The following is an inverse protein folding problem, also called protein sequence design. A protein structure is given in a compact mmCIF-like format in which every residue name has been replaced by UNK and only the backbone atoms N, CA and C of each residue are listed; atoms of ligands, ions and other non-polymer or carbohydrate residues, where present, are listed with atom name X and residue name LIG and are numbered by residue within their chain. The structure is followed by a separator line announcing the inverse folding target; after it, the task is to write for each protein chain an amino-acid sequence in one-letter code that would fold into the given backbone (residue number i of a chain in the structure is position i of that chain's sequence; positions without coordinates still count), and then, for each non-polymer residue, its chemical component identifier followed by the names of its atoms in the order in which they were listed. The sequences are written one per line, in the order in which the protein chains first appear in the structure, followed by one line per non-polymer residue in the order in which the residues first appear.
data_IF_439040841938
#
_entry.id   IF_439040841938
#
_cell.length_a   1.000
_cell.length_b   1.000
_cell.length_c   1.000
_cell.angle_alpha   90.00
_cell.angle_beta   90.00
_cell.angle_gamma   90.00
#
_symmetry.space_group_name_H-M   'P 1'
#
loop_
_entity.id
_entity.type
_entity.pdbx_description
1 polymer ?
#
# COMPACT_ATOMS: atom_id res chain seq x y z
N UNK A 1 -4.41 -15.65 6.83
CA UNK A 1 -5.37 -15.87 5.65
C UNK A 1 -4.19 -15.98 4.58
N UNK A 2 -4.60 -16.71 3.34
CA UNK A 2 -3.98 -17.26 2.75
C UNK A 2 -4.65 -16.62 1.27
N UNK A 3 -3.82 -15.60 0.79
CA UNK A 3 -3.97 -14.95 -0.44
C UNK A 3 -3.78 -15.68 -1.65
N UNK A 4 -4.80 -16.00 -2.48
CA UNK A 4 -3.92 -16.75 -3.95
C UNK A 4 -4.66 -15.59 -5.17
N UNK A 5 -3.34 -15.49 -6.36
CA UNK A 5 -3.22 -14.27 -6.92
C UNK A 5 -4.63 -14.54 -8.03
N UNK A 6 -5.48 -13.80 -7.98
CA UNK A 6 -6.50 -14.02 -8.91
C UNK A 6 -6.15 -13.96 -10.70
N UNK A 7 -6.89 -14.26 -11.58
CA UNK A 7 -6.89 -13.61 -13.00
C UNK A 7 -6.66 -12.04 -13.40
N UNK A 8 -5.48 -11.82 -14.32
CA UNK A 8 -4.84 -10.46 -14.34
C UNK A 8 -4.58 -9.29 -13.35
N UNK A 9 -4.40 -10.09 -12.35
CA UNK A 9 -3.74 -9.78 -11.06
C UNK A 9 -2.25 -9.95 -11.29
N UNK A 10 -1.09 -8.68 -10.73
CA UNK A 10 0.04 -8.95 -10.35
C UNK A 10 0.21 -8.35 -9.13
N UNK A 11 0.96 -9.69 -8.51
CA UNK A 11 1.52 -9.71 -6.86
C UNK A 11 2.90 -9.65 -6.79
N UNK A 12 3.29 -8.53 -6.09
CA UNK A 12 4.62 -8.58 -5.13
C UNK A 12 4.93 -9.24 -4.09
N UNK A 13 5.88 -9.88 -4.35
CA UNK A 13 6.30 -10.71 -2.45
C UNK A 13 7.50 -10.33 -2.13
N UNK A 14 7.39 -9.90 -0.71
CA UNK A 14 8.30 -9.31 0.05
C UNK A 14 8.63 -10.32 0.84
N UNK A 15 9.82 -11.08 0.99
CA UNK A 15 10.01 -12.06 2.01
C UNK A 15 11.49 -11.99 2.66
N UNK A 16 11.83 -11.61 3.92
CA UNK A 16 13.01 -11.75 4.70
C UNK A 16 13.70 -12.75 4.28
N UNK A 17 15.12 -12.05 3.85
CA UNK A 17 16.37 -13.40 3.43
C UNK A 17 17.31 -14.08 4.59
N UNK A 18 17.57 -12.93 5.24
CA UNK A 18 18.82 -13.62 6.07
C UNK A 18 18.30 -13.52 7.67
N UNK A 19 18.80 -13.94 8.80
CA UNK A 19 18.36 -14.25 10.47
C UNK A 19 19.97 -13.82 10.77
N UNK A 20 20.30 -13.21 11.60
CA UNK A 20 21.05 -12.95 12.56
C UNK A 20 21.47 -13.96 13.31
N UNK A 21 22.63 -13.94 14.37
CA UNK A 21 23.05 -15.37 14.80
C UNK A 21 22.25 -15.37 16.39
N UNK A 22 21.73 -14.13 16.18
CA UNK A 22 20.23 -14.10 17.29
C UNK A 22 18.96 -14.46 16.93
N UNK A 23 19.01 -14.42 15.63
CA UNK A 23 17.33 -15.33 14.82
C UNK A 23 16.95 -14.02 14.85
N UNK A 24 17.11 -12.56 14.76
CA UNK A 24 16.95 -11.31 14.48
C UNK A 24 16.57 -11.06 12.69
N UNK A 25 15.65 -10.78 12.07
CA UNK A 25 15.68 -10.58 10.76
C UNK A 25 16.73 -9.18 10.04
N UNK A 26 17.86 -9.73 9.56
CA UNK A 26 18.76 -8.43 9.28
C UNK A 26 18.40 -7.06 8.44
N UNK A 27 17.30 -7.18 7.88
CA UNK A 27 16.44 -6.20 7.31
C UNK A 27 16.75 -6.63 5.48
N UNK A 28 17.48 -7.51 5.36
CA UNK A 28 17.53 -8.13 3.85
C UNK A 28 16.36 -8.55 3.46
N UNK A 29 15.59 -7.88 2.20
CA UNK A 29 14.79 -8.13 1.54
C UNK A 29 14.94 -9.09 0.14
N UNK A 30 14.11 -9.85 -0.03
CA UNK A 30 14.04 -10.02 -1.34
C UNK A 30 12.66 -9.92 -1.71
N UNK A 31 12.02 -9.55 -3.27
CA UNK A 31 11.26 -9.24 -3.63
C UNK A 31 10.71 -10.20 -5.36
N UNK A 32 9.91 -10.81 -5.30
CA UNK A 32 8.82 -11.69 -5.72
C UNK A 32 8.34 -11.04 -7.02
N UNK A 33 7.60 -11.76 -7.97
CA UNK A 33 6.78 -11.68 -9.05
C UNK A 33 5.87 -12.69 -9.11
N UNK A 34 4.63 -12.93 -8.94
CA UNK A 34 3.39 -13.16 -9.31
C UNK A 34 2.79 -12.86 -9.87
N UNK A 35 2.15 -13.46 -11.37
CA UNK A 35 1.31 -12.79 -12.47
C UNK A 35 0.40 -14.18 -12.74
N UNK A 36 -1.10 -13.60 -12.62
CA UNK A 36 -2.23 -14.26 -12.30
C UNK A 36 -2.71 -14.59 -14.01
N UNK A 37 -3.03 -15.25 -14.52
CA UNK A 37 -3.58 -15.90 -15.91
C UNK A 37 -4.36 -14.57 -16.88
N UNK A 38 -3.86 -13.93 -17.87
CA UNK A 38 -4.53 -13.07 -18.65
C UNK A 38 -6.73 -14.03 -19.29
N UNK A 39 -7.08 -13.11 -18.47
CA UNK A 39 -8.84 -13.95 -19.09
C UNK A 39 -9.31 -12.41 -19.53
N UNK A 40 -9.25 -11.78 -18.41
CA UNK A 40 -10.63 -10.45 -19.01
C UNK A 40 -9.98 -9.43 -19.65
N UNK A 41 -8.66 -9.47 -19.27
CA UNK A 41 -8.06 -7.68 -20.10
C UNK A 41 -7.53 -8.26 -21.24
N UNK A 42 -6.50 -7.67 -21.77
CA UNK A 42 -5.78 -8.22 -23.22
C UNK A 42 -3.98 -7.85 -22.23
N UNK A 43 -3.54 -8.73 -22.82
CA UNK A 43 -2.06 -9.28 -22.87
C UNK A 43 -1.10 -8.00 -22.24
N UNK A 44 -1.45 -7.09 -23.47
CA UNK A 44 -1.07 -5.74 -23.00
C UNK A 44 -1.16 -4.40 -21.82
N UNK A 45 -2.05 -4.97 -21.28
CA UNK A 45 -2.69 -4.52 -20.16
C UNK A 45 -1.82 -5.08 -19.05
N UNK A 46 -1.88 -6.95 -18.71
CA UNK A 46 -0.93 -7.12 -18.18
C UNK A 46 0.75 -7.63 -18.01
N UNK A 47 0.76 -7.12 -19.19
CA UNK A 47 2.21 -6.80 -19.49
C UNK A 47 2.62 -5.07 -18.85
N UNK A 48 1.73 -4.32 -18.90
CA UNK A 48 2.09 -3.00 -18.21
C UNK A 48 1.52 -2.92 -16.45
N UNK A 49 1.27 -4.13 -16.20
CA UNK A 49 1.21 -4.62 -14.93
C UNK A 49 2.00 -5.32 -14.32
N UNK A 50 2.75 -5.77 -15.06
CA UNK A 50 4.19 -6.62 -14.92
C UNK A 50 5.22 -5.22 -14.84
N UNK A 51 5.28 -4.30 -15.99
CA UNK A 51 6.25 -3.12 -15.60
C UNK A 51 6.23 -2.49 -14.53
N UNK A 52 4.86 -1.95 -14.07
CA UNK A 52 4.71 -1.34 -12.98
C UNK A 52 5.48 -1.77 -11.56
N UNK A 53 5.19 -3.25 -11.58
CA UNK A 53 5.66 -4.39 -10.23
C UNK A 53 6.79 -4.36 -10.53
N UNK A 54 7.47 -4.42 -11.54
CA UNK A 54 9.23 -4.45 -11.84
C UNK A 54 9.75 -3.66 -10.91
N UNK A 55 8.99 -2.34 -11.61
CA UNK A 55 9.91 -1.22 -11.23
C UNK A 55 9.80 -0.85 -10.04
N UNK A 56 8.54 -0.73 -9.44
CA UNK A 56 8.58 -0.73 -8.14
C UNK A 56 9.15 -1.78 -7.11
N UNK A 57 9.93 -2.86 -7.55
CA UNK A 57 10.69 -4.08 -7.19
C UNK A 57 11.92 -3.64 -7.22
N UNK A 58 13.08 -3.21 -8.70
CA UNK A 58 13.72 -2.36 -8.22
C UNK A 58 14.34 -1.43 -7.77
N UNK A 59 12.75 -0.28 -7.62
CA UNK A 59 12.84 0.78 -6.89
C UNK A 59 13.13 0.35 -5.30
N UNK A 60 12.60 -0.24 -4.79
CA UNK A 60 12.82 -1.22 -3.44
C UNK A 60 14.20 -1.58 -2.92
N UNK A 61 14.83 -2.28 -4.55
CA UNK A 61 16.19 -2.57 -3.99
C UNK A 61 17.39 -0.90 -4.13
N UNK A 62 17.02 -0.45 -4.95
CA UNK A 62 17.66 0.93 -4.80
C UNK A 62 17.62 1.49 -2.88
N UNK A 63 16.47 1.32 -2.93
CA UNK A 63 16.29 2.08 -1.52
C UNK A 63 16.82 1.47 -0.39
N UNK A 64 17.42 0.11 -0.66
CA UNK A 64 17.77 -0.46 0.23
C UNK A 64 19.80 -0.38 -0.03
N UNK A 65 20.32 0.34 -0.61
CA UNK A 65 21.63 0.95 -0.76
C UNK A 65 21.52 2.17 -0.67
N UNK A 66 20.59 2.87 -0.78
CA UNK A 66 21.00 4.21 -0.33
C UNK A 66 19.66 5.24 0.39
N UNK A 67 20.54 5.60 1.22
CA UNK A 67 19.77 6.04 2.47
C UNK A 67 19.00 7.37 2.24
N UNK A 68 19.35 8.21 1.42
CA UNK A 68 18.64 9.52 1.17
C UNK A 68 17.53 9.42 0.26
N UNK A 69 17.51 8.63 -0.29
CA UNK A 69 16.77 8.10 -1.51
C UNK A 69 15.08 7.53 -0.35
N UNK A 70 15.64 6.38 0.19
CA UNK A 70 14.54 5.96 1.15
C UNK A 70 14.09 7.10 2.01
N UNK A 71 14.81 7.93 2.52
CA UNK A 71 14.31 9.05 3.41
C UNK A 71 13.32 9.62 2.59
N UNK A 72 13.67 10.16 1.59
CA UNK A 72 12.87 10.82 0.96
C UNK A 72 11.43 10.26 0.50
N UNK A 73 11.56 9.14 0.15
CA UNK A 73 10.45 8.39 -0.30
C UNK A 73 9.63 7.63 1.03
N UNK A 74 10.09 7.56 1.98
CA UNK A 74 9.73 7.62 3.40
C UNK A 74 8.58 8.65 3.93
N UNK A 75 9.14 9.96 4.12
CA UNK A 75 9.06 11.65 3.99
C UNK A 75 7.52 11.38 2.75
N UNK A 76 7.58 11.47 1.86
CA UNK A 76 6.59 11.54 0.70
C UNK A 76 5.84 10.29 1.46
N UNK A 77 5.78 9.00 1.24
CA UNK A 77 5.01 7.95 2.19
C UNK A 77 4.19 8.40 3.60
N UNK A 78 4.49 8.81 4.07
CA UNK A 78 4.01 8.97 5.21
C UNK A 78 3.41 10.67 5.35
N UNK A 79 3.59 11.62 4.39
CA UNK A 79 2.48 12.62 3.72
C UNK A 79 1.46 11.87 3.17
N UNK A 80 1.25 11.34 2.26
CA UNK A 80 0.62 10.44 1.60
C UNK A 80 -0.38 9.87 2.62
N UNK A 81 -0.02 8.80 3.14
CA UNK A 81 -0.71 7.84 4.34
C UNK A 81 -1.39 9.32 5.65
N UNK A 82 -0.75 10.39 5.88
CA UNK A 82 -1.13 11.25 7.03
C UNK A 82 -0.93 10.97 8.29
N UNK A 83 0.40 9.83 8.38
CA UNK A 83 1.23 9.38 9.74
C UNK A 83 1.67 10.44 10.14
N UNK A 84 1.71 11.51 10.13
CA UNK A 84 2.14 12.89 10.96
C UNK A 84 1.03 13.32 11.11
N UNK A 85 0.03 13.65 10.63
CA UNK A 85 -1.44 13.83 10.87
C UNK A 85 -1.93 13.26 12.23
N UNK A 86 -1.58 13.26 13.50
CA UNK A 86 -2.00 13.59 14.57
C UNK A 86 -3.49 13.83 14.43
N UNK A 87 -4.21 12.98 14.36
CA UNK A 87 -5.60 13.04 14.52
C UNK A 87 -6.06 14.77 14.52
N UNK A 88 -6.52 15.02 13.35
CA UNK A 88 -6.75 16.34 13.46
C UNK A 88 -8.73 15.95 13.42
N UNK A 89 -8.68 16.64 14.97
CA UNK A 89 -10.34 16.65 15.81
C UNK A 89 -10.64 17.52 14.28
N UNK A 90 -11.71 16.83 13.38
CA UNK A 90 -12.54 17.17 12.74
C UNK A 90 -14.14 17.54 13.54
N UNK A 91 -13.90 18.36 14.61
CA UNK A 91 -15.25 19.04 14.94
C UNK A 91 -14.96 20.46 15.12
N UNK A 92 -15.54 20.82 13.83
CA UNK A 92 -15.88 22.23 13.24
C UNK A 92 -17.47 22.76 14.46
N UNK A 93 -17.50 23.33 15.58
CA UNK A 93 -18.84 23.80 16.33
C UNK A 93 -19.58 24.62 15.32
N UNK A 94 -20.06 24.47 14.83
CA UNK A 94 -21.73 25.39 14.21
C UNK A 94 -22.31 25.42 14.80
N UNK A 95 -22.28 27.10 15.25
CA UNK A 95 -23.20 27.33 15.70
C UNK A 95 -24.75 27.17 15.38
N UNK A 96 -25.75 26.62 16.44
CA UNK A 96 -27.00 27.05 15.92
C UNK A 96 -27.59 25.82 15.37
N UNK A 97 -26.95 24.50 16.14
CA UNK A 97 -27.78 22.98 15.58
C UNK A 97 -27.79 22.20 17.12
N UNK A 98 -28.72 21.94 18.00
CA UNK A 98 -28.70 21.59 18.99
C UNK A 98 -28.63 19.57 18.19
N UNK A 99 -27.87 19.13 18.24
CA UNK A 99 -27.51 17.56 17.42
C UNK A 99 -26.35 17.68 16.60
N UNK A 100 -25.97 16.67 16.78
CA UNK A 100 -24.49 16.45 16.40
C UNK A 100 -25.09 15.87 14.66
N UNK A 101 -24.63 16.93 13.61
CA UNK A 101 -24.58 16.46 12.01
C UNK A 101 -23.00 15.80 12.29
N UNK A 102 -23.56 14.14 11.55
CA UNK A 102 -22.46 13.62 10.54
C UNK A 102 -22.69 14.00 9.48
N UNK A 103 -21.28 14.56 9.23
CA UNK A 103 -21.10 14.82 7.60
C UNK A 103 -20.35 13.21 6.83
N UNK A 104 -21.62 12.56 6.55
CA UNK A 104 -21.32 11.42 5.71
C UNK A 104 -20.48 11.58 4.54
N UNK A 105 -19.06 10.78 4.81
CA UNK A 105 -18.22 10.92 3.46
C UNK A 105 -18.77 9.65 2.34
N UNK A 106 -17.85 9.89 1.31
CA UNK A 106 -18.18 9.21 -0.09
C UNK A 106 -17.91 7.24 0.80
N UNK A 107 -17.16 7.34 1.87
CA UNK A 107 -16.72 6.13 2.77
C UNK A 107 -17.90 5.47 3.81
N UNK A 108 -19.20 6.35 4.12
CA UNK A 108 -20.38 6.38 4.83
C UNK A 108 -21.01 5.56 4.18
N UNK A 109 -20.97 5.43 3.21
CA UNK A 109 -21.92 4.44 2.21
C UNK A 109 -21.94 3.30 2.41
N UNK A 110 -21.89 2.19 3.58
CA UNK A 110 -22.26 0.70 3.36
C UNK A 110 -22.92 0.15 4.50
N UNK A 111 -23.83 -0.89 4.52
CA UNK A 111 -24.13 -1.50 5.64
C UNK A 111 -25.93 -0.89 5.63
N UNK A 112 -26.77 -1.61 5.35
CA UNK A 112 -27.91 -1.63 5.28
C UNK A 112 -28.52 -2.53 4.27
N UNK A 113 -28.86 -4.00 4.69
CA UNK A 113 -30.09 -4.72 3.81
C UNK A 113 -30.91 -4.09 4.62
N UNK A 114 -32.21 -3.15 3.53
CA UNK A 114 -33.24 -3.41 3.67
C UNK A 114 -34.22 -3.30 2.24
#
# INVERSE_FOLDING_TARGET
MSYTVDDDEVAIILRPVELDSKGEWTGQLSTGLVVGNSKHFKIEVLSYLVHLATLMGTFLEMTQEDEDLYNEVEERRNDNLAIDKKEQKVYEEVEGTDGKVLRLTKYTKTFGNA
#
